data_IF_404318854309
#
_entry.id   IF_404318854309
#
_cell.length_a   1.000
_cell.length_b   1.000
_cell.length_c   1.000
_cell.angle_alpha   90.00
_cell.angle_beta   90.00
_cell.angle_gamma   90.00
#
_symmetry.space_group_name_H-M   'P 1'
#
loop_
_entity.id
_entity.type
_entity.pdbx_description
1 polymer ?
#
# COMPACT_ATOMS: atom_id res chain seq x y z
N UNK A 1 48.03 -54.39 -13.87
CA UNK A 1 46.76 -53.10 -14.10
C UNK A 1 45.15 -53.93 -12.94
N UNK A 2 44.37 -54.80 -13.15
CA UNK A 2 43.47 -54.74 -12.04
C UNK A 2 44.10 -54.44 -10.32
N UNK A 3 45.01 -54.24 -9.97
CA UNK A 3 45.33 -53.31 -9.03
C UNK A 3 45.42 -51.78 -8.77
N UNK A 4 45.17 -51.63 -10.02
CA UNK A 4 45.13 -49.78 -10.15
C UNK A 4 43.89 -49.50 -10.06
N UNK A 5 42.91 -50.59 -11.11
CA UNK A 5 41.25 -50.25 -10.61
C UNK A 5 41.01 -50.12 -9.64
N UNK A 6 41.31 -51.61 -8.78
CA UNK A 6 40.88 -51.54 -7.58
C UNK A 6 41.10 -50.55 -6.39
N UNK A 7 42.29 -50.37 -6.90
CA UNK A 7 42.70 -48.69 -5.39
C UNK A 7 41.68 -47.57 -5.61
N UNK A 8 41.47 -47.47 -7.28
CA UNK A 8 40.70 -46.43 -7.96
C UNK A 8 39.39 -46.63 -7.61
N UNK A 9 38.59 -47.57 -7.31
CA UNK A 9 37.50 -48.03 -7.02
C UNK A 9 37.43 -47.89 -5.43
N UNK A 10 37.90 -47.56 -4.68
CA UNK A 10 38.69 -47.88 -3.24
C UNK A 10 38.55 -46.40 -2.96
N UNK A 11 39.07 -45.49 -3.48
CA UNK A 11 39.24 -44.08 -3.31
C UNK A 11 38.10 -43.58 -3.59
N UNK A 12 37.44 -43.49 -4.94
CA UNK A 12 36.21 -43.41 -5.65
C UNK A 12 34.88 -43.07 -4.12
N UNK A 13 35.14 -44.51 -3.69
CA UNK A 13 33.95 -45.04 -2.35
C UNK A 13 34.77 -44.32 -1.38
N UNK A 14 35.48 -44.02 -0.61
CA UNK A 14 35.57 -43.30 0.39
C UNK A 14 35.39 -42.01 -0.22
N UNK A 15 35.22 -41.22 -1.36
CA UNK A 15 35.23 -39.67 -1.30
C UNK A 15 33.93 -39.80 -1.40
N UNK A 16 32.96 -40.68 -2.09
CA UNK A 16 31.25 -40.41 -1.97
C UNK A 16 30.83 -40.75 -0.39
N UNK A 17 31.55 -41.72 0.67
CA UNK A 17 31.30 -42.15 1.80
C UNK A 17 31.42 -40.53 2.36
N UNK A 18 32.58 -39.95 2.38
CA UNK A 18 32.59 -38.66 2.82
C UNK A 18 31.79 -37.54 2.53
N UNK A 19 31.45 -37.43 1.14
CA UNK A 19 30.21 -36.42 0.67
C UNK A 19 28.93 -36.88 1.38
N UNK A 20 28.51 -38.34 1.49
CA UNK A 20 27.27 -38.77 2.39
C UNK A 20 27.12 -38.17 3.54
N UNK A 21 28.23 -38.44 4.49
CA UNK A 21 28.67 -38.05 5.70
C UNK A 21 28.13 -36.49 5.73
N UNK A 22 29.13 -35.83 4.62
CA UNK A 22 28.67 -34.22 4.88
C UNK A 22 27.58 -33.66 4.68
N UNK A 23 27.16 -33.97 3.49
CA UNK A 23 25.18 -34.05 3.16
C UNK A 23 24.39 -34.49 4.80
N UNK A 24 24.71 -35.45 5.31
CA UNK A 24 23.82 -35.61 6.57
C UNK A 24 23.99 -34.81 7.35
N UNK A 25 25.17 -34.34 7.78
CA UNK A 25 25.73 -33.41 8.62
C UNK A 25 25.24 -31.65 8.27
N UNK A 26 25.21 -31.37 6.92
CA UNK A 26 24.49 -30.24 6.50
C UNK A 26 23.12 -30.20 7.22
N UNK A 27 22.40 -31.36 6.64
CA UNK A 27 20.32 -31.94 6.92
C UNK A 27 20.54 -31.87 8.28
N UNK A 28 21.19 -31.69 9.31
CA UNK A 28 21.14 -31.64 10.67
C UNK A 28 21.25 -30.42 10.90
N UNK A 29 21.84 -29.59 10.12
CA UNK A 29 21.97 -28.45 10.63
C UNK A 29 21.09 -27.67 10.52
N UNK A 30 20.74 -27.80 9.47
CA UNK A 30 19.09 -27.11 8.48
C UNK A 30 17.84 -27.54 9.26
N UNK A 31 18.22 -28.79 9.57
CA UNK A 31 16.68 -29.15 10.90
C UNK A 31 17.33 -29.09 12.07
N UNK A 32 18.27 -28.30 12.50
CA UNK A 32 18.13 -27.53 13.79
C UNK A 32 17.93 -26.17 13.81
N UNK A 33 18.30 -25.40 12.30
CA UNK A 33 18.03 -23.90 12.60
C UNK A 33 17.04 -23.64 11.97
N UNK A 34 16.00 -24.57 11.30
CA UNK A 34 14.48 -24.87 11.51
C UNK A 34 13.62 -25.09 12.87
N UNK A 35 14.21 -26.30 13.56
CA UNK A 35 13.46 -26.02 14.57
C UNK A 35 14.07 -24.35 15.34
N UNK A 36 14.88 -24.01 15.83
CA UNK A 36 15.35 -22.73 16.44
C UNK A 36 13.99 -21.85 15.93
N UNK A 37 14.04 -21.36 14.57
CA UNK A 37 13.27 -20.58 14.03
C UNK A 37 11.69 -20.60 14.33
N UNK A 38 10.99 -22.01 14.32
CA UNK A 38 9.96 -22.34 15.31
C UNK A 38 9.93 -21.79 16.54
N UNK A 39 10.72 -22.31 16.96
CA UNK A 39 10.95 -22.03 18.85
C UNK A 39 10.58 -20.32 18.62
N UNK A 40 11.42 -19.67 18.18
CA UNK A 40 11.44 -17.85 17.90
C UNK A 40 10.12 -17.95 18.32
N UNK A 41 9.57 -18.36 16.63
CA UNK A 41 8.59 -17.75 16.10
C UNK A 41 7.00 -18.01 17.16
N UNK A 42 7.41 -18.95 17.84
CA UNK A 42 6.00 -19.41 18.74
C UNK A 42 6.44 -18.74 20.31
N UNK A 43 7.80 -17.89 20.65
CA UNK A 43 8.04 -17.25 21.46
C UNK A 43 7.14 -15.66 21.14
N UNK A 44 7.43 -14.95 19.91
CA UNK A 44 6.66 -13.90 19.63
C UNK A 44 5.38 -14.19 19.66
N UNK A 45 4.85 -15.12 19.09
CA UNK A 45 3.40 -15.24 19.50
C UNK A 45 3.06 -15.06 20.98
N UNK A 46 3.57 -15.83 21.97
CA UNK A 46 3.46 -15.66 23.37
C UNK A 46 3.19 -14.24 23.78
N UNK A 47 4.52 -13.70 23.23
CA UNK A 47 4.66 -11.98 23.86
C UNK A 47 3.88 -11.27 23.28
N UNK A 48 3.42 -11.44 21.88
CA UNK A 48 2.07 -10.58 21.50
C UNK A 48 0.55 -10.63 22.14
N UNK A 49 0.54 -12.06 22.85
CA UNK A 49 -0.52 -12.70 23.41
C UNK A 49 -0.53 -11.65 24.62
N UNK A 50 1.31 -12.02 25.38
CA UNK A 50 0.19 -11.53 26.71
C UNK A 50 0.70 -9.62 27.25
N UNK A 51 0.87 -9.26 25.89
CA UNK A 51 0.71 -7.97 25.48
C UNK A 51 -0.57 -7.05 25.34
N UNK A 52 -1.46 -8.33 24.34
CA UNK A 52 -2.78 -8.31 24.66
C UNK A 52 -3.24 -8.08 25.21
N UNK A 53 -3.18 -9.52 26.79
CA UNK A 53 -3.72 -9.12 27.80
C UNK A 53 -3.57 -7.93 28.43
N UNK A 54 -1.90 -7.85 29.03
CA UNK A 54 -1.99 -6.41 29.63
C UNK A 54 -2.97 -5.50 29.31
N UNK A 55 -2.68 -5.09 27.98
CA UNK A 55 -3.85 -4.24 27.56
C UNK A 55 -5.62 -3.97 27.77
N UNK A 56 -5.70 -5.82 27.82
CA UNK A 56 -7.44 -5.30 28.03
C UNK A 56 -7.75 -5.43 29.76
N UNK A 57 -7.09 -5.58 30.67
CA UNK A 57 -6.85 -5.63 31.73
C UNK A 57 -6.59 -4.27 32.41
N UNK A 58 -5.37 -3.05 31.44
CA UNK A 58 -5.58 -1.65 31.44
C UNK A 58 -6.80 -0.78 30.98
N UNK A 59 -7.39 -1.06 30.27
CA UNK A 59 -8.99 -1.20 29.73
C UNK A 59 -9.72 -1.20 30.49
N UNK A 60 -10.21 -2.42 31.38
CA UNK A 60 -10.98 -2.32 31.94
C UNK A 60 -10.85 -1.50 33.61
N UNK A 61 -9.58 -1.01 33.64
CA UNK A 61 -9.42 -0.13 34.81
C UNK A 61 -9.73 1.30 34.49
N UNK A 62 -10.37 1.81 33.35
CA UNK A 62 -10.14 3.16 33.08
C UNK A 62 -12.35 3.36 33.18
N UNK A 63 -12.59 4.46 34.08
CA UNK A 63 -13.81 4.27 33.78
C UNK A 63 -14.49 4.86 32.94
N UNK A 64 -15.55 4.90 32.38
CA UNK A 64 -16.12 5.56 31.44
C UNK A 64 -16.83 7.56 31.62
N UNK A 65 -16.33 8.15 31.30
CA UNK A 65 -17.16 9.15 31.04
C UNK A 65 -17.61 9.56 29.85
N UNK A 66 -19.08 10.37 30.11
CA UNK A 66 -20.54 10.05 29.15
C UNK A 66 -20.13 10.79 27.74
N UNK A 67 -20.72 10.08 26.61
CA UNK A 67 -21.45 11.14 25.22
C UNK A 67 -21.98 12.03 25.46
N UNK A 68 -22.53 12.92 24.45
CA UNK A 68 -23.55 12.66 23.79
C UNK A 68 -22.66 14.07 22.28
N UNK A 69 -23.92 13.93 20.99
CA UNK A 69 -24.94 13.17 20.26
C UNK A 69 -24.54 13.12 19.02
N UNK A 70 -25.32 12.39 18.41
CA UNK A 70 -25.51 12.47 16.68
C UNK A 70 -25.73 13.43 15.83
N UNK A 71 -25.20 13.34 14.66
CA UNK A 71 -25.47 14.71 13.89
C UNK A 71 -24.27 14.83 12.77
N UNK A 72 -25.55 14.24 11.15
CA UNK A 72 -24.85 14.49 9.88
C UNK A 72 -23.51 14.62 9.86
N UNK A 73 -22.81 13.53 8.91
CA UNK A 73 -22.30 13.04 7.78
C UNK A 73 -21.93 14.74 7.14
N UNK A 74 -21.35 15.78 7.07
CA UNK A 74 -20.81 16.81 6.47
C UNK A 74 -19.47 16.39 6.15
N UNK A 75 -19.16 16.78 4.55
CA UNK A 75 -17.83 17.11 4.16
C UNK A 75 -17.10 17.31 5.01
N UNK A 76 -16.11 16.75 5.78
CA UNK A 76 -14.58 17.01 6.36
C UNK A 76 -14.10 17.18 5.28
N UNK A 77 -14.07 18.60 5.18
CA UNK A 77 -12.56 19.44 4.53
C UNK A 77 -11.90 19.52 5.55
N UNK A 78 -10.72 18.79 5.87
CA UNK A 78 -9.67 18.27 6.71
C UNK A 78 -8.80 19.39 5.94
N UNK A 79 -8.23 20.62 6.56
CA UNK A 79 -7.45 21.71 5.77
C UNK A 79 -5.95 21.28 7.09
N UNK A 80 -4.91 20.79 6.50
CA UNK A 80 -4.04 20.73 7.49
C UNK A 80 -3.69 22.06 7.83
N UNK A 81 -2.60 21.96 9.34
CA UNK A 81 -2.24 23.55 9.55
C UNK A 81 -0.60 23.38 8.89
N UNK A 82 -0.29 23.91 7.91
CA UNK A 82 1.19 24.22 7.06
C UNK A 82 0.93 25.92 7.55
N UNK A 83 2.29 26.37 8.28
CA UNK A 83 2.88 27.87 8.09
C UNK A 83 3.76 28.07 7.15
N UNK A 84 3.68 28.91 6.12
CA UNK A 84 4.71 30.24 5.44
C UNK A 84 5.22 28.75 4.44
N UNK A 85 4.57 28.63 3.56
CA UNK A 85 5.57 28.49 2.04
C UNK A 85 5.99 29.51 1.51
N UNK A 86 7.20 29.45 0.06
CA UNK A 86 7.66 29.95 -0.39
C UNK A 86 8.01 29.18 -1.47
N UNK A 87 6.85 29.70 -2.86
CA UNK A 87 7.01 29.01 -3.90
C UNK A 87 5.53 28.14 -4.46
N UNK A 88 4.23 28.91 -4.13
CA UNK A 88 3.02 28.38 -4.70
C UNK A 88 3.16 28.71 -6.21
N UNK A 89 3.26 28.38 -7.23
CA UNK A 89 4.01 28.34 -8.98
C UNK A 89 2.12 28.75 -8.61
N UNK A 90 1.87 30.24 -8.83
CA UNK A 90 0.32 30.86 -9.17
C UNK A 90 -0.08 30.83 -10.54
N UNK A 91 -0.50 29.79 -10.92
CA UNK A 91 -1.14 29.14 -12.28
C UNK A 91 -2.71 29.42 -11.96
N UNK A 92 -2.77 30.26 -13.20
CA UNK A 92 -4.21 30.89 -12.56
C UNK A 92 -5.23 29.49 -13.80
N UNK A 93 -6.24 29.61 -13.22
CA UNK A 93 -7.08 28.69 -13.85
C UNK A 93 -7.74 29.16 -15.37
N UNK A 94 -6.96 28.67 -16.28
CA UNK A 94 -7.20 28.93 -17.63
C UNK A 94 -7.04 27.61 -18.26
N UNK A 95 -8.72 26.96 -18.31
CA UNK A 95 -9.01 25.76 -19.44
C UNK A 95 -7.50 24.72 -19.96
N UNK A 96 -6.35 24.44 -18.47
CA UNK A 96 -6.23 23.94 -18.97
C UNK A 96 -6.34 22.34 -18.09
N UNK A 97 -5.92 21.01 -19.12
CA UNK A 97 -6.10 19.45 -18.92
C UNK A 97 -5.83 19.85 -17.09
N UNK A 98 -6.26 19.14 -16.18
CA UNK A 98 -5.61 18.81 -15.14
C UNK A 98 -4.64 17.79 -15.25
N UNK A 99 -3.19 17.80 -14.81
CA UNK A 99 -2.90 16.92 -14.87
C UNK A 99 -2.33 15.88 -13.58
N UNK A 100 -2.99 14.50 -13.66
CA UNK A 100 -3.09 13.60 -12.27
C UNK A 100 -1.85 13.21 -12.46
N UNK A 101 -1.11 12.87 -11.09
CA UNK A 101 -0.84 11.37 -10.73
C UNK A 101 -1.41 10.56 -9.63
N UNK A 102 -0.86 9.39 -10.17
CA UNK A 102 -0.93 8.17 -9.57
C UNK A 102 -0.26 8.02 -8.34
N UNK A 103 -0.90 7.74 -6.88
CA UNK A 103 0.43 7.37 -6.26
C UNK A 103 0.38 5.73 -5.39
N UNK A 104 1.25 5.10 -4.98
CA UNK A 104 1.02 4.05 -4.30
C UNK A 104 0.02 4.28 -2.95
N UNK A 105 -0.38 2.74 -3.85
CA UNK A 105 -2.10 2.29 -2.84
C UNK A 105 -1.63 1.75 -1.83
N UNK A 106 -2.57 2.06 -0.91
CA UNK A 106 -2.63 1.11 0.41
C UNK A 106 -3.56 0.10 0.46
N UNK A 107 -3.37 -0.59 -0.22
CA UNK A 107 -4.73 -1.69 0.18
C UNK A 107 -3.87 -3.51 0.75
N UNK A 108 -5.30 -3.61 2.19
CA UNK A 108 -4.70 -4.60 2.45
C UNK A 108 -5.45 -5.92 2.56
N UNK A 109 -5.45 -6.81 3.19
CA UNK A 109 -6.35 -8.15 3.21
C UNK A 109 -7.01 -8.57 4.43
N UNK A 110 -7.95 -8.84 5.24
CA UNK A 110 -7.94 -8.54 6.73
C UNK A 110 -7.90 -10.60 7.13
N UNK A 111 -7.74 -11.10 5.90
CA UNK A 111 -7.60 -12.80 5.39
C UNK A 111 -5.90 -12.60 5.56
N UNK A 112 -4.77 -13.61 5.36
CA UNK A 112 -3.81 -13.78 4.51
C UNK A 112 -3.57 -14.11 3.21
N UNK A 113 -4.76 -14.27 2.75
CA UNK A 113 -4.95 -14.40 1.08
C UNK A 113 -4.03 -13.21 0.22
N UNK A 114 -3.06 -13.14 0.27
CA UNK A 114 -1.51 -11.86 -0.58
C UNK A 114 -2.34 -12.32 -1.89
N UNK A 115 -2.68 -13.50 -2.27
CA UNK A 115 -3.00 -13.61 -3.73
C UNK A 115 -3.66 -12.81 -4.57
N UNK A 116 -4.50 -12.12 -3.87
CA UNK A 116 -5.59 -10.83 -4.65
C UNK A 116 -5.30 -9.91 -4.45
N UNK A 117 -4.04 -9.57 -3.52
CA UNK A 117 -3.72 -7.99 -3.47
C UNK A 117 -3.31 -7.39 -4.95
N UNK A 118 -2.67 -7.99 -4.97
CA UNK A 118 -1.58 -7.50 -6.40
C UNK A 118 -3.08 -7.96 -7.64
N UNK A 119 -3.81 -8.60 -8.21
CA UNK A 119 -4.67 -7.94 -9.03
C UNK A 119 -5.38 -6.98 -8.42
N UNK A 120 -5.83 -7.02 -7.36
CA UNK A 120 -6.90 -6.01 -6.98
C UNK A 120 -6.33 -4.08 -7.18
N UNK A 121 -4.87 -4.47 -6.83
CA UNK A 121 -4.06 -3.13 -7.11
C UNK A 121 -3.75 -2.68 -8.22
N UNK A 122 -4.12 -3.78 -9.77
CA UNK A 122 -3.77 -3.97 -10.93
C UNK A 122 -4.75 -3.24 -11.41
N UNK A 123 -6.03 -3.90 -10.82
CA UNK A 123 -7.33 -3.57 -11.83
C UNK A 123 -7.82 -2.37 -11.14
N UNK A 124 -7.28 -1.61 -10.01
CA UNK A 124 -7.77 -0.75 -9.23
C UNK A 124 -7.33 0.82 -10.43
N UNK A 125 -5.89 0.63 -10.71
CA UNK A 125 -4.77 1.31 -10.94
C UNK A 125 -5.28 1.53 -12.98
N UNK A 126 -6.02 -0.09 -13.50
CA UNK A 126 -6.43 0.21 -14.67
C UNK A 126 -7.75 1.28 -14.77
N UNK A 127 -8.95 1.36 -13.15
CA UNK A 127 -10.44 1.61 -13.48
C UNK A 127 -10.02 3.01 -13.63
N UNK A 128 -8.95 3.66 -12.60
CA UNK A 128 -8.44 4.69 -12.54
C UNK A 128 -8.03 5.80 -13.91
N UNK A 129 -7.23 5.02 -14.32
CA UNK A 129 -6.64 5.37 -15.90
C UNK A 129 -7.96 5.38 -16.92
N UNK A 130 -8.99 4.30 -16.97
CA UNK A 130 -10.17 4.24 -17.45
C UNK A 130 -10.69 5.94 -17.22
N UNK A 131 -10.99 6.11 -16.02
CA UNK A 131 -11.73 7.31 -16.08
C UNK A 131 -10.85 8.86 -16.36
N UNK A 132 -9.71 8.83 -15.86
CA UNK A 132 -8.84 9.44 -17.38
C UNK A 132 -8.85 10.01 -18.40
N UNK A 133 -9.17 8.75 -18.90
CA UNK A 133 -9.20 8.70 -20.64
C UNK A 133 -10.48 9.34 -21.13
N UNK A 134 -11.35 8.60 -20.38
CA UNK A 134 -13.14 9.14 -20.63
C UNK A 134 -13.21 10.44 -20.12
N UNK A 135 -12.35 11.99 -19.56
CA UNK A 135 -12.79 12.77 -18.91
C UNK A 135 -11.67 14.15 -19.60
N UNK A 136 -11.74 14.79 -20.52
CA UNK A 136 -11.07 15.52 -21.48
C UNK A 136 -10.30 16.50 -20.55
N UNK A 137 -11.03 16.46 -19.05
CA UNK A 137 -10.33 17.77 -18.37
C UNK A 137 -8.89 16.88 -17.66
N UNK A 138 -9.12 15.72 -18.01
CA UNK A 138 -7.58 15.37 -16.80
C UNK A 138 -6.64 14.57 -17.93
N UNK A 139 -5.59 14.47 -17.60
CA UNK A 139 -4.60 13.74 -18.06
C UNK A 139 -3.84 13.13 -17.30
N UNK A 140 -3.87 11.64 -16.85
CA UNK A 140 -2.90 10.80 -16.45
C UNK A 140 -1.26 11.14 -17.42
N UNK A 141 -0.65 11.52 -16.20
CA UNK A 141 1.09 11.98 -16.71
C UNK A 141 1.52 10.83 -15.62
N UNK A 142 1.59 10.42 -14.35
CA UNK A 142 1.89 9.96 -13.34
C UNK A 142 1.69 8.69 -12.79
N UNK A 143 2.27 7.61 -12.74
CA UNK A 143 2.05 6.39 -12.34
C UNK A 143 2.66 5.60 -10.97
N UNK A 144 2.57 5.37 -10.44
CA UNK A 144 3.38 4.37 -9.39
C UNK A 144 3.72 2.96 -9.85
N UNK A 145 2.92 2.14 -11.19
CA UNK A 145 3.40 1.15 -10.93
C UNK A 145 3.01 1.11 -12.64
N UNK A 146 3.80 0.36 -13.66
CA UNK A 146 3.01 -0.30 -15.21
C UNK A 146 2.09 -1.30 -14.66
N UNK A 147 1.45 -0.62 -16.28
CA UNK A 147 -0.15 -1.88 -15.96
C UNK A 147 -0.35 -2.17 -17.49
N UNK A 148 -1.11 -3.13 -17.94
CA UNK A 148 -1.02 -3.64 -18.96
C UNK A 148 -1.83 -2.58 -20.68
N UNK A 149 -2.73 -2.21 -20.61
CA UNK A 149 -3.24 -1.39 -21.67
C UNK A 149 -2.50 0.35 -22.13
N UNK A 150 -1.79 1.01 -20.98
CA UNK A 150 -2.20 2.41 -21.45
C UNK A 150 -0.78 3.32 -20.65
N UNK A 151 0.56 3.13 -21.17
CA UNK A 151 2.11 3.55 -20.52
C UNK A 151 2.87 4.14 -21.22
N UNK A 152 2.09 4.66 -22.35
CA UNK A 152 2.43 5.53 -23.42
C UNK A 152 2.08 7.14 -22.74
N UNK A 153 3.34 7.79 -22.20
CA UNK A 153 3.10 9.20 -21.75
C UNK A 153 2.50 8.98 -20.48
N UNK A 154 2.94 8.13 -19.88
CA UNK A 154 2.77 8.44 -18.10
C UNK A 154 4.25 7.81 -17.97
N UNK A 155 4.64 8.49 -17.05
CA UNK A 155 5.90 8.53 -16.18
C UNK A 155 5.83 7.30 -15.12
N UNK A 156 6.35 6.53 -15.08
CA UNK A 156 6.69 5.41 -13.74
C UNK A 156 7.49 6.37 -12.73
N UNK A 157 6.86 6.09 -11.61
CA UNK A 157 7.13 6.95 -10.27
C UNK A 157 7.95 5.32 -9.15
N UNK A 158 8.86 5.11 -9.97
CA UNK A 158 9.53 3.72 -9.12
C UNK A 158 10.61 3.96 -7.85
N UNK A 159 10.97 5.41 -7.87
CA UNK A 159 11.73 5.22 -6.39
C UNK A 159 10.94 6.04 -5.59
N UNK A 160 9.43 6.42 -5.77
CA UNK A 160 8.61 6.73 -4.52
C UNK A 160 8.48 5.03 -3.72
N UNK A 161 9.27 4.98 -2.63
CA UNK A 161 8.87 3.40 -2.49
C UNK A 161 7.64 3.55 -1.52
N UNK A 162 7.02 2.35 -1.76
CA UNK A 162 5.57 2.35 -0.90
C UNK A 162 5.04 2.91 0.59
N UNK A 163 6.03 3.43 1.00
CA UNK A 163 6.08 4.08 2.54
C UNK A 163 6.13 5.50 2.60
N UNK A 164 7.03 6.13 1.93
CA UNK A 164 7.16 7.60 1.75
C UNK A 164 6.41 8.38 1.97
N UNK A 165 4.66 7.67 1.36
CA UNK A 165 3.76 8.90 1.32
C UNK A 165 2.47 8.18 2.02
N UNK A 166 2.81 7.26 2.59
CA UNK A 166 2.17 6.16 3.77
C UNK A 166 2.54 6.49 5.17
N UNK A 167 2.21 6.84 6.09
CA UNK A 167 2.30 7.58 7.91
C UNK A 167 2.06 6.31 8.78
N UNK A 168 2.84 5.81 9.01
CA UNK A 168 1.63 4.68 10.43
C UNK A 168 2.40 5.77 11.99
N UNK A 169 0.65 6.40 12.31
CA UNK A 169 1.15 7.05 13.63
C UNK A 169 1.12 6.33 14.87
N UNK A 170 1.10 4.92 14.86
CA UNK A 170 1.09 4.14 15.88
C UNK A 170 1.48 2.63 15.70
N UNK A 171 1.96 1.59 15.71
CA UNK A 171 1.88 0.32 15.59
C UNK A 171 0.48 -0.49 15.64
N UNK A 172 -0.20 0.45 16.07
CA UNK A 172 -1.56 -0.51 15.98
C UNK A 172 -2.67 0.60 14.98
N UNK A 173 -1.89 1.67 14.40
CA UNK A 173 -2.74 2.80 13.71
C UNK A 173 -2.64 1.46 12.20
N UNK A 174 -4.11 2.11 11.54
CA UNK A 174 -3.86 2.05 9.67
C UNK A 174 -2.63 3.02 8.75
N UNK A 175 -2.00 2.81 8.26
CA UNK A 175 -1.27 3.60 7.33
C UNK A 175 -2.09 4.63 7.02
N UNK A 176 -2.17 5.83 7.01
CA UNK A 176 -2.56 7.09 6.41
C UNK A 176 -1.45 7.65 5.77
N UNK A 177 -2.41 8.77 4.29
CA UNK A 177 -1.08 9.50 3.39
C UNK A 177 -0.38 10.50 4.38
N UNK A 178 0.33 10.75 4.33
CA UNK A 178 1.42 11.85 4.66
C UNK A 178 1.11 13.06 3.90
N UNK A 179 0.29 13.70 4.29
CA UNK A 179 0.39 14.93 3.44
C UNK A 179 1.62 15.64 3.25
N UNK A 180 2.54 15.89 4.01
CA UNK A 180 3.97 16.42 4.03
C UNK A 180 4.64 16.08 3.10
N UNK A 181 4.54 14.69 2.92
CA UNK A 181 5.83 14.63 1.56
C UNK A 181 4.52 14.00 0.38
N UNK A 182 3.96 13.97 0.31
CA UNK A 182 2.80 13.86 -0.68
C UNK A 182 2.91 15.35 -1.41
N UNK A 183 2.43 16.61 -0.26
CA UNK A 183 2.77 17.88 -1.11
C UNK A 183 4.08 18.12 -1.53
N UNK A 184 5.25 17.24 -0.83
CA UNK A 184 6.75 17.89 -1.42
C UNK A 184 6.55 16.86 -2.81
N UNK A 185 6.07 16.53 -2.89
CA UNK A 185 5.90 15.76 -4.77
C UNK A 185 5.73 16.59 -5.79
N UNK A 186 5.22 17.76 -5.30
CA UNK A 186 4.84 19.05 -6.38
C UNK A 186 6.23 19.63 -6.80
N UNK A 187 7.36 19.82 -6.03
CA UNK A 187 8.76 19.90 -6.26
C UNK A 187 9.10 18.68 -7.19
N UNK A 188 9.31 17.76 -7.30
CA UNK A 188 9.32 16.77 -8.07
C UNK A 188 9.08 16.66 -9.19
N UNK A 189 7.77 16.85 -8.97
CA UNK A 189 6.62 16.21 -10.27
C UNK A 189 5.81 17.44 -10.85
N UNK A 190 5.77 17.72 -11.97
CA UNK A 190 4.90 18.57 -12.37
C UNK A 190 3.03 17.84 -12.35
N UNK A 191 2.58 18.27 -11.60
CA UNK A 191 1.24 17.47 -11.58
C UNK A 191 0.21 18.26 -10.91
N UNK A 192 -1.36 18.42 -11.30
CA UNK A 192 -1.95 19.68 -10.36
C UNK A 192 -2.83 18.86 -8.98
N UNK A 193 -2.98 17.06 -9.59
CA UNK A 193 -3.68 16.64 -8.58
C UNK A 193 -3.27 14.78 -8.36
N UNK A 194 -3.22 14.67 -7.33
CA UNK A 194 -2.86 13.44 -6.83
C UNK A 194 -3.94 12.27 -6.45
N UNK A 195 -4.34 11.33 -6.75
CA UNK A 195 -4.99 10.52 -6.36
C UNK A 195 -4.56 9.02 -5.73
N UNK A 196 -5.11 9.11 -4.31
CA UNK A 196 -4.72 7.79 -3.60
C UNK A 196 -5.15 6.83 -3.25
N UNK A 197 -5.25 5.47 -2.41
CA UNK A 197 -6.47 4.95 -2.30
C UNK A 197 -6.03 3.59 -0.75
N UNK A 198 -6.34 3.96 0.02
CA UNK A 198 -6.97 3.36 0.75
C UNK A 198 -7.86 1.86 0.92
N UNK A 199 -7.56 0.66 1.41
CA UNK A 199 -8.62 0.17 1.80
C UNK A 199 -8.53 -1.43 2.29
N UNK A 200 -9.35 -1.82 2.54
CA UNK A 200 -9.49 -3.49 3.17
C UNK A 200 -10.17 -4.36 1.61
N UNK A 201 -9.67 -4.96 1.40
CA UNK A 201 -10.60 -5.88 -0.07
C UNK A 201 -11.40 -6.67 0.71
N UNK A 202 -11.63 -7.21 1.92
CA UNK A 202 -12.34 -8.23 2.77
C UNK A 202 -12.70 -7.78 3.78
N UNK A 203 -13.40 -7.24 4.15
CA UNK A 203 -14.80 -7.16 3.62
C UNK A 203 -15.13 -5.97 2.26
N UNK A 204 -14.53 -5.33 1.97
CA UNK A 204 -14.76 -4.23 1.05
C UNK A 204 -14.45 -2.96 1.84
N UNK A 205 -13.81 -2.01 1.81
CA UNK A 205 -13.87 -0.64 2.46
C UNK A 205 -12.65 0.07 2.06
N UNK A 206 -13.16 0.93 1.32
CA UNK A 206 -11.83 1.76 0.56
C UNK A 206 -12.41 3.23 0.64
N UNK A 207 -11.22 4.02 1.11
CA UNK A 207 -11.29 5.86 1.00
C UNK A 207 -10.52 6.35 -0.23
N UNK A 208 -10.71 6.79 -0.94
CA UNK A 208 -10.52 7.67 -2.41
C UNK A 208 -9.91 9.38 -1.84
N UNK A 209 -8.68 9.55 -2.04
CA UNK A 209 -8.56 10.76 -1.83
C UNK A 209 -7.69 11.30 -2.97
N UNK A 210 -8.25 12.41 -3.53
CA UNK A 210 -7.70 13.56 -4.56
C UNK A 210 -7.72 14.92 -3.68
N UNK A 211 -5.88 14.62 -3.72
CA UNK A 211 -5.50 16.23 -3.25
C UNK A 211 -4.94 17.22 -4.34
N UNK A 212 -5.58 17.98 -4.23
CA UNK A 212 -5.36 19.39 -5.07
C UNK A 212 -3.93 20.06 -4.39
N UNK A 213 -3.21 19.88 -5.29
CA UNK A 213 -1.57 20.31 -5.08
C UNK A 213 -1.47 21.74 -4.83
N UNK A 214 -2.61 22.56 -5.78
CA UNK A 214 -2.21 24.30 -6.00
C UNK A 214 -3.05 25.18 -4.66
N UNK A 215 -4.15 24.25 -4.06
CA UNK A 215 -5.14 24.40 -3.45
C UNK A 215 -4.55 23.85 -2.08
N UNK A 216 -3.75 22.95 -1.53
CA UNK A 216 -3.27 22.29 -0.46
C UNK A 216 -4.29 21.53 -0.05
N UNK A 217 -5.63 21.13 -0.69
CA UNK A 217 -6.98 20.76 -0.10
C UNK A 217 -7.19 19.23 -0.77
N UNK A 218 -7.85 18.41 0.53
CA UNK A 218 -8.27 17.14 0.05
C UNK A 218 -9.49 16.88 0.07
N UNK A 219 -9.62 16.37 -0.84
CA UNK A 219 -10.98 15.67 -1.56
C UNK A 219 -11.27 14.16 -1.08
N UNK A 220 -12.13 13.48 0.19
CA UNK A 220 -11.76 12.03 -0.07
C UNK A 220 -13.50 11.48 0.00
N UNK A 221 -13.66 10.50 -0.74
CA UNK A 221 -14.61 9.37 -0.47
C UNK A 221 -14.81 8.51 -0.22
N UNK A 222 -15.71 7.81 1.28
CA UNK A 222 -15.46 6.08 1.47
C UNK A 222 -16.71 5.88 0.66
N UNK A 223 -16.14 4.24 0.65
CA UNK A 223 -16.41 3.32 -0.27
C UNK A 223 -16.92 1.72 0.62
N UNK A 224 -17.89 1.39 0.74
CA UNK A 224 -18.15 -0.11 0.91
C UNK A 224 -18.52 -0.53 -0.41
N UNK A 225 -18.10 -1.79 -1.00
CA UNK A 225 -19.17 -1.97 -1.88
C UNK A 225 -19.99 -3.37 -1.54
N UNK A 226 -21.02 -3.54 -2.08
CA UNK A 226 -21.31 -4.82 -1.90
C UNK A 226 -20.70 -5.86 -2.74
N UNK A 227 -20.65 -7.07 -2.00
CA UNK A 227 -19.47 -7.63 -2.26
C UNK A 227 -19.62 -7.98 -3.69
N UNK A 228 -17.85 -8.60 -3.82
CA UNK A 228 -17.00 -8.79 -5.52
C UNK A 228 -17.42 -7.71 -6.41
N UNK A 229 -18.17 -6.43 -6.39
CA UNK A 229 -18.12 -5.57 -7.69
C UNK A 229 -16.88 -4.49 -7.77
N UNK A 230 -15.36 -5.48 -7.62
CA UNK A 230 -14.33 -4.18 -7.03
C UNK A 230 -13.90 -2.96 -8.18
N UNK A 231 -13.09 -4.01 -9.27
CA UNK A 231 -12.83 -3.03 -9.98
C UNK A 231 -14.15 -1.95 -11.10
N UNK A 232 -14.99 -2.26 -11.21
CA UNK A 232 -16.10 -1.61 -11.54
C UNK A 232 -16.56 -0.47 -10.66
N UNK A 233 -16.42 -0.97 -9.45
CA UNK A 233 -17.04 -0.03 -8.45
C UNK A 233 -15.78 1.37 -8.50
N UNK A 234 -14.60 0.83 -8.50
CA UNK A 234 -13.20 2.17 -8.55
C UNK A 234 -14.16 2.98 -9.46
N UNK A 235 -13.77 2.93 -10.48
CA UNK A 235 -14.28 3.66 -11.70
C UNK A 235 -15.44 4.40 -11.66
N UNK A 236 -16.34 3.93 -10.54
CA UNK A 236 -17.63 4.51 -10.28
C UNK A 236 -17.23 5.79 -9.50
N UNK A 237 -16.84 5.32 -8.42
CA UNK A 237 -16.51 6.35 -7.42
C UNK A 237 -15.43 7.34 -7.54
N UNK A 238 -14.40 7.03 -8.34
CA UNK A 238 -13.23 7.80 -9.21
C UNK A 238 -13.95 8.98 -9.79
N UNK A 239 -14.82 8.55 -10.71
CA UNK A 239 -15.57 9.31 -11.74
C UNK A 239 -16.58 10.80 -10.67
N UNK A 240 -17.15 10.04 -9.65
CA UNK A 240 -17.75 10.33 -8.82
C UNK A 240 -17.05 11.60 -7.95
N UNK A 241 -15.81 10.96 -7.00
CA UNK A 241 -14.72 12.00 -6.29
C UNK A 241 -14.47 13.19 -7.34
N UNK A 242 -13.81 12.93 -8.63
CA UNK A 242 -13.95 14.15 -9.49
C UNK A 242 -15.05 14.93 -10.10
N UNK A 243 -16.53 14.38 -9.78
CA UNK A 243 -17.05 15.36 -10.53
C UNK A 243 -17.88 16.40 -8.98
N UNK A 244 -17.33 15.53 -7.58
CA UNK A 244 -17.41 16.50 -6.61
C UNK A 244 -16.72 17.65 -6.69
N UNK A 245 -15.10 17.27 -7.26
CA UNK A 245 -14.13 18.52 -7.14
C UNK A 245 -14.31 19.46 -8.27
N UNK A 246 -14.78 19.12 -9.64
CA UNK A 246 -15.02 19.72 -10.15
C UNK A 246 -16.23 20.83 -10.29
N UNK A 247 -17.44 20.30 -9.60
CA UNK A 247 -18.11 20.76 -9.40
C UNK A 247 -17.69 22.04 -7.87
N UNK A 248 -17.02 21.91 -7.42
CA UNK A 248 -16.79 22.90 -6.30
C UNK A 248 -15.02 23.65 -6.69
N UNK A 249 -14.98 24.67 -7.60
CA UNK A 249 -13.93 24.92 -8.43
C UNK A 249 -14.41 26.17 -9.00
#
# INVERSE_FOLDING_TARGET
>A
MAQAELELQRQRFEIEKQKLALGKEQLAQQKTIELEKLKLEQQKQEIEYAKLQARLEDMKRKPQETAPPVGQQMVAAVSPPVKNQPGALNRKASREEYKLAILPQNLYASTNDDRYLRSYQLASIQAVANVTFDDDRLKLTHGYEEFEDFTEGVTILSDITKNDVWKKKSIFSRLKPDWEEVNKLNLKIDVDLVLMIEGEIYPGSFTFYLYDLAKAKIYSKNFRPAWLAYPNSVEGYVRSLMKDYFKNQ
#
